data_IF_429171753526
#
_entry.id   IF_429171753526
#
_cell.length_a   1.000
_cell.length_b   1.000
_cell.length_c   1.000
_cell.angle_alpha   90.00
_cell.angle_beta   90.00
_cell.angle_gamma   90.00
#
_symmetry.space_group_name_H-M   'P 1'
#
loop_
_entity.id
_entity.type
_entity.pdbx_description
1 polymer ?
#
# COMPACT_ATOMS: atom_id res chain seq x y z
N UNK A 1 8.53 -7.45 13.06
CA UNK A 1 8.31 -5.96 12.76
C UNK A 1 9.79 -5.60 12.91
N UNK A 2 11.52 -6.26 12.88
CA UNK A 2 11.92 -5.30 12.95
C UNK A 2 12.75 -4.69 11.47
N UNK A 3 12.89 -6.31 10.83
CA UNK A 3 12.71 -5.74 8.88
C UNK A 3 12.09 -4.64 8.27
N UNK A 4 10.79 -4.20 8.84
CA UNK A 4 10.23 -3.24 8.39
C UNK A 4 10.30 -1.94 8.93
N UNK A 5 11.02 -1.94 10.12
CA UNK A 5 11.69 -0.89 10.71
C UNK A 5 13.37 -0.28 10.29
N UNK A 6 14.00 -1.74 10.27
CA UNK A 6 15.45 -1.34 8.92
C UNK A 6 15.32 -0.60 8.10
N UNK A 7 14.27 -1.23 7.01
CA UNK A 7 14.12 -0.81 5.98
C UNK A 7 13.64 0.94 6.18
N UNK A 8 12.44 0.86 7.16
CA UNK A 8 11.84 2.17 6.97
C UNK A 8 13.65 3.33 7.28
N UNK A 9 14.42 2.88 8.40
CA UNK A 9 15.41 3.42 8.85
C UNK A 9 16.79 4.07 7.84
N UNK A 10 16.49 3.50 6.41
CA UNK A 10 17.35 3.76 5.25
C UNK A 10 16.50 5.09 5.04
N UNK A 11 15.04 5.58 5.08
CA UNK A 11 14.38 6.41 4.01
C UNK A 11 14.33 7.48 5.40
N UNK A 12 14.56 7.60 6.71
CA UNK A 12 14.07 8.19 7.68
C UNK A 12 14.68 9.77 7.34
N UNK A 13 16.09 9.71 6.94
CA UNK A 13 16.44 11.24 6.48
C UNK A 13 16.90 11.49 5.24
N UNK A 14 16.45 10.82 4.14
CA UNK A 14 15.96 11.08 2.64
C UNK A 14 14.82 11.61 2.20
N UNK A 15 14.73 12.36 1.69
CA UNK A 15 13.54 13.81 1.60
C UNK A 15 13.12 12.76 -0.04
N UNK A 16 13.19 13.97 -0.92
CA UNK A 16 12.16 12.87 -2.00
C UNK A 16 12.77 12.01 -2.55
N UNK A 17 12.45 10.91 -2.83
CA UNK A 17 13.61 9.86 -3.75
C UNK A 17 13.41 9.34 -5.09
N UNK A 18 14.50 10.30 -5.87
CA UNK A 18 13.92 9.68 -7.34
C UNK A 18 14.24 8.35 -7.85
N UNK A 19 13.27 7.65 -8.44
CA UNK A 19 13.31 6.69 -9.30
C UNK A 19 14.49 5.79 -9.67
N UNK A 20 14.89 5.33 -9.38
CA UNK A 20 16.07 4.28 -9.74
C UNK A 20 17.80 4.66 -8.87
N UNK A 21 16.73 5.47 -7.94
CA UNK A 21 18.41 5.75 -6.98
C UNK A 21 19.09 6.31 -7.75
N UNK A 22 19.66 7.41 -9.03
CA UNK A 22 20.73 7.79 -9.45
C UNK A 22 21.63 8.38 -8.47
N UNK A 23 21.25 8.84 -7.04
CA UNK A 23 22.63 9.79 -6.39
C UNK A 23 22.62 8.54 -4.90
N UNK A 24 22.54 7.82 -5.43
CA UNK A 24 22.70 6.54 -4.51
C UNK A 24 23.74 5.79 -4.52
N UNK A 25 24.57 5.79 -3.38
CA UNK A 25 25.70 4.42 -3.85
C UNK A 25 25.46 3.14 -4.05
N UNK A 26 26.55 2.47 -4.43
CA UNK A 26 25.64 1.09 -4.80
C UNK A 26 26.17 0.43 -2.93
N UNK A 27 26.85 0.71 -2.25
CA UNK A 27 26.48 0.45 -0.93
C UNK A 27 25.14 0.33 -0.11
N UNK A 28 24.29 1.78 -0.44
CA UNK A 28 23.20 1.86 0.15
C UNK A 28 22.35 0.98 -0.70
N UNK A 29 22.59 0.83 -2.03
CA UNK A 29 21.62 0.18 -2.95
C UNK A 29 21.70 -1.35 -2.78
N UNK A 30 22.64 -1.66 -2.32
CA UNK A 30 22.79 -2.87 -1.69
C UNK A 30 21.89 -3.67 -0.49
N UNK A 31 22.49 -2.39 0.60
CA UNK A 31 21.75 -2.58 1.74
C UNK A 31 20.28 -2.12 1.73
N UNK A 32 19.86 -1.31 0.67
CA UNK A 32 18.55 -1.29 0.69
C UNK A 32 17.62 -2.67 -0.05
N UNK A 33 18.73 -3.26 -1.04
CA UNK A 33 18.12 -4.87 -1.27
C UNK A 33 17.90 -5.83 -0.46
N UNK A 34 19.13 -5.87 0.79
CA UNK A 34 19.00 -6.90 1.85
C UNK A 34 17.49 -6.50 2.68
N UNK A 35 17.60 -5.58 3.12
CA UNK A 35 16.42 -5.30 3.56
C UNK A 35 14.94 -5.44 3.34
N UNK A 36 14.49 -5.05 1.71
CA UNK A 36 13.55 -5.66 1.01
C UNK A 36 13.58 -6.88 0.81
N UNK A 37 14.86 -7.61 0.69
CA UNK A 37 14.58 -9.33 0.87
C UNK A 37 14.13 -9.66 2.11
N UNK A 38 14.20 -9.53 3.41
CA UNK A 38 14.75 -9.72 4.36
C UNK A 38 12.84 -9.48 5.42
N UNK A 39 12.22 -8.55 4.68
CA UNK A 39 10.64 -8.03 4.58
C UNK A 39 10.29 -9.35 3.70
N UNK A 40 10.31 -9.51 2.39
CA UNK A 40 9.56 -10.73 1.61
C UNK A 40 10.02 -12.51 2.10
N UNK A 41 11.09 -13.33 2.43
CA UNK A 41 11.53 -13.80 3.06
C UNK A 41 10.78 -14.26 4.13
N UNK A 42 10.50 -12.80 5.32
CA UNK A 42 9.87 -13.13 6.71
C UNK A 42 8.05 -13.37 5.54
N UNK A 43 7.91 -12.73 5.45
CA UNK A 43 6.64 -12.79 4.65
C UNK A 43 6.26 -13.94 4.31
N UNK A 44 6.93 -14.87 2.89
CA UNK A 44 6.83 -15.96 3.00
C UNK A 44 7.08 -16.86 3.71
N UNK A 45 8.05 -17.10 4.24
CA UNK A 45 8.13 -17.92 5.65
C UNK A 45 6.41 -18.35 6.86
N UNK A 46 6.32 -16.78 6.98
CA UNK A 46 4.57 -16.54 8.08
C UNK A 46 3.89 -17.25 7.22
N UNK A 47 3.89 -17.14 5.50
CA UNK A 47 2.41 -17.59 5.00
C UNK A 47 2.56 -19.38 5.01
N UNK A 48 3.47 -19.56 4.93
CA UNK A 48 3.87 -20.96 5.34
C UNK A 48 3.38 -21.57 6.32
N UNK A 49 4.13 -20.91 7.27
CA UNK A 49 3.36 -21.74 8.70
C UNK A 49 1.85 -21.30 8.86
N UNK A 50 1.21 -19.97 8.59
CA UNK A 50 -0.52 -19.93 8.53
C UNK A 50 -1.32 -20.58 7.41
N UNK A 51 -0.39 -21.57 6.47
CA UNK A 51 -1.31 -22.28 5.32
C UNK A 51 -1.40 -21.06 4.80
N UNK A 52 -1.48 -20.21 4.66
CA UNK A 52 -1.86 -19.15 3.14
C UNK A 52 -0.94 -18.95 1.96
N UNK A 53 -1.66 -19.54 0.89
CA UNK A 53 -1.13 -19.21 -0.40
C UNK A 53 -1.10 -17.91 -0.61
N UNK A 54 0.22 -17.06 -0.41
CA UNK A 54 0.88 -16.18 -0.93
C UNK A 54 0.28 -15.30 -1.93
N UNK A 55 0.75 -16.15 -3.28
CA UNK A 55 0.30 -15.72 -4.54
C UNK A 55 -0.57 -15.56 -4.73
N UNK A 56 -1.64 -16.65 -4.72
CA UNK A 56 -3.10 -16.25 -4.50
C UNK A 56 -3.89 -14.85 -3.81
N UNK A 57 -3.05 -14.38 -2.91
CA UNK A 57 -3.75 -13.72 -2.03
C UNK A 57 -3.35 -12.47 -2.89
N UNK A 58 -1.70 -12.41 -2.91
CA UNK A 58 -1.72 -11.15 -3.56
C UNK A 58 -2.46 -10.93 -4.67
N UNK A 59 -2.77 -12.16 -6.17
CA UNK A 59 -3.45 -11.93 -7.03
C UNK A 59 -4.81 -11.17 -6.57
N UNK A 60 -5.91 -11.69 -5.83
CA UNK A 60 -7.01 -11.23 -5.17
C UNK A 60 -6.95 -10.06 -4.94
N UNK A 61 -5.35 -9.63 -4.20
CA UNK A 61 -5.62 -8.41 -4.12
C UNK A 61 -6.07 -7.34 -5.11
N UNK A 62 -4.98 -7.39 -5.89
CA UNK A 62 -4.60 -6.92 -7.35
C UNK A 62 -5.80 -6.58 -7.84
N UNK A 63 -6.82 -7.76 -7.96
CA UNK A 63 -8.01 -7.82 -8.73
C UNK A 63 -9.39 -6.75 -7.97
N UNK A 64 -9.25 -6.76 -6.26
CA UNK A 64 -9.66 -5.59 -5.33
C UNK A 64 -9.03 -4.45 -5.60
N UNK A 65 -8.06 -3.70 -5.93
CA UNK A 65 -7.73 -2.83 -5.96
C UNK A 65 -7.76 -2.30 -7.53
N UNK A 66 -7.86 -3.21 -8.21
CA UNK A 66 -8.63 -2.55 -9.89
C UNK A 66 -10.20 -2.33 -9.60
N UNK A 67 -10.92 -2.73 -8.90
CA UNK A 67 -12.61 -2.53 -8.81
C UNK A 67 -12.27 -1.06 -7.84
N UNK A 68 -11.31 -0.51 -6.63
CA UNK A 68 -11.86 0.00 -5.61
C UNK A 68 -10.49 1.31 -6.62
N UNK A 69 -9.61 1.32 -7.09
CA UNK A 69 -9.56 2.61 -8.09
C UNK A 69 -9.31 2.26 -9.63
N UNK A 70 -10.57 2.47 -10.10
CA UNK A 70 -10.52 2.24 -11.70
C UNK A 70 -9.87 3.23 -12.53
N UNK A 71 -9.15 3.42 -13.40
CA UNK A 71 -8.09 3.85 -14.39
C UNK A 71 -8.78 4.70 -14.55
N UNK A 72 -9.89 4.72 -15.14
CA UNK A 72 -10.90 5.91 -15.75
C UNK A 72 -10.90 7.12 -15.10
N UNK A 73 -11.09 7.12 -13.36
CA UNK A 73 -10.83 7.94 -12.11
C UNK A 73 -9.48 8.63 -11.46
N UNK A 74 -8.45 7.65 -11.68
CA UNK A 74 -6.86 7.91 -11.52
C UNK A 74 -6.18 8.08 -12.91
N UNK A 75 -6.57 8.49 -13.93
CA UNK A 75 -6.08 9.05 -15.11
C UNK A 75 -6.57 10.76 -14.78
N UNK A 76 -6.04 11.40 -13.85
CA UNK A 76 -5.87 12.98 -14.43
C UNK A 76 -5.78 13.87 -12.56
N UNK A 77 -6.26 12.93 -11.36
CA UNK A 77 -6.46 13.63 -10.00
C UNK A 77 -4.99 13.85 -9.00
N UNK A 78 -4.21 14.56 -9.74
CA UNK A 78 -2.99 15.43 -9.17
C UNK A 78 -3.54 16.65 -8.47
N UNK A 79 -5.08 17.34 -8.82
CA UNK A 79 -5.50 18.16 -8.36
C UNK A 79 -6.92 17.24 -7.06
N UNK A 80 -6.59 17.92 -6.00
CA UNK A 80 -7.43 18.26 -4.66
C UNK A 80 -8.86 18.15 -4.17
N UNK A 81 -8.80 17.08 -3.46
CA UNK A 81 -9.85 16.89 -2.86
C UNK A 81 -11.05 17.81 -2.80
N UNK A 82 -12.20 16.88 -3.48
CA UNK A 82 -13.36 17.50 -3.75
C UNK A 82 -14.24 15.83 -3.01
N UNK A 83 -14.55 16.63 -1.65
CA UNK A 83 -16.16 16.46 -1.53
C UNK A 83 -16.94 14.72 -2.35
N UNK A 84 -17.28 13.65 -1.38
CA UNK A 84 -18.80 13.35 -1.30
C UNK A 84 -19.73 13.06 -0.40
N UNK A 85 -19.69 14.49 0.35
CA UNK A 85 -21.11 14.44 0.86
C UNK A 85 -21.74 12.92 0.44
N UNK A 86 -22.19 11.82 1.36
CA UNK A 86 -23.62 11.00 1.30
C UNK A 86 -23.95 11.14 2.74
N UNK A 87 -25.10 12.16 3.03
CA UNK A 87 -25.78 12.69 3.60
C UNK A 87 -27.19 12.17 2.79
N UNK A 88 -27.48 11.12 2.41
CA UNK A 88 -29.66 10.73 2.44
C UNK A 88 -29.61 9.94 2.33
N UNK A 89 -30.27 8.75 3.13
CA UNK A 89 -31.73 8.09 2.91
C UNK A 89 -32.50 8.34 4.08
N UNK A 90 -33.82 9.07 4.31
CA UNK A 90 -34.71 8.83 4.67
C UNK A 90 -35.46 7.53 4.64
N UNK A 91 -36.48 7.03 5.46
CA UNK A 91 -37.06 7.56 6.54
C UNK A 91 -37.98 6.26 7.18
N UNK A 92 -38.37 6.46 8.27
CA UNK A 92 -39.44 5.27 9.07
C UNK A 92 -40.09 5.92 10.12
N UNK A 93 -41.32 6.67 10.22
CA UNK A 93 -42.47 6.51 10.89
C UNK A 93 -42.49 6.52 12.51
N UNK A 94 -43.09 8.21 12.26
CA UNK A 94 -43.77 8.36 13.65
C UNK A 94 -45.30 9.17 13.45
N UNK A 95 -46.13 9.45 13.84
CA UNK A 95 -47.08 9.71 14.59
C UNK A 95 -47.56 11.17 14.62
N UNK A 96 -48.97 11.04 14.34
CA UNK A 96 -49.97 11.95 15.32
C UNK A 96 -49.83 13.52 14.65
N UNK A 97 -51.06 13.75 13.92
CA UNK A 97 -52.33 14.68 14.62
C UNK A 97 -53.58 14.66 13.75
#
# INVERSE_FOLDING_TARGET
>A
VGEVGELSEIFQWRGEVPKGLPDWKEEDKTHLGEELSDVLLYLIRLSDICGVDLGKAALRKIELNALKYPVNLSKGSSNKYSDTNTSSNSSSINGGD
#
